data_IF_448981745964
#
_entry.id   IF_448981745964
#
_cell.length_a   1.000
_cell.length_b   1.000
_cell.length_c   1.000
_cell.angle_alpha   90.00
_cell.angle_beta   90.00
_cell.angle_gamma   90.00
#
_symmetry.space_group_name_H-M   'P 1'
#
loop_
_entity.id
_entity.type
_entity.pdbx_description
1 polymer ?
#
# COMPACT_ATOMS: atom_id res chain seq x y z
N UNK A 1 39.97 38.92 -2.44
CA UNK A 1 39.63 38.09 -1.46
C UNK A 1 38.56 36.84 -1.82
N UNK A 2 39.15 35.82 -1.39
CA UNK A 2 38.37 34.39 -1.32
C UNK A 2 37.55 34.01 -0.46
N UNK A 3 36.38 34.56 -0.44
CA UNK A 3 35.25 34.07 0.45
C UNK A 3 35.41 32.84 0.88
N UNK A 4 35.73 32.22 1.99
CA UNK A 4 35.82 30.67 2.68
C UNK A 4 34.26 30.31 2.11
N UNK A 5 34.39 28.94 2.06
CA UNK A 5 33.58 28.06 1.74
C UNK A 5 32.73 27.87 2.71
N UNK A 6 32.89 28.10 3.51
CA UNK A 6 32.34 28.29 5.06
C UNK A 6 31.06 29.20 5.07
N UNK A 7 32.27 30.44 4.54
CA UNK A 7 31.07 31.90 4.64
C UNK A 7 30.00 31.54 3.33
N UNK A 8 30.14 31.05 2.65
CA UNK A 8 29.61 30.93 1.42
C UNK A 8 28.27 29.90 1.94
N UNK A 9 28.26 28.89 2.58
CA UNK A 9 27.39 28.22 2.96
C UNK A 9 26.55 28.79 3.91
N UNK A 10 27.26 29.82 5.40
CA UNK A 10 26.19 30.26 6.01
C UNK A 10 25.57 31.31 5.30
N UNK A 11 26.07 32.31 4.15
CA UNK A 11 24.78 32.81 3.94
C UNK A 11 24.19 32.22 3.17
N UNK A 12 23.97 31.38 2.19
CA UNK A 12 23.15 30.39 1.31
C UNK A 12 21.89 29.85 1.98
N UNK A 13 22.33 29.83 3.74
CA UNK A 13 21.33 29.07 4.73
C UNK A 13 20.71 30.15 4.97
N UNK A 14 21.01 31.52 5.57
CA UNK A 14 20.74 32.92 5.99
C UNK A 14 19.46 33.30 5.02
N UNK A 15 19.89 33.34 3.52
CA UNK A 15 18.69 33.59 2.55
C UNK A 15 17.64 32.67 2.44
N UNK A 16 18.02 31.34 2.11
CA UNK A 16 16.73 30.29 2.35
C UNK A 16 15.84 30.30 3.95
N UNK A 17 16.48 31.21 5.02
CA UNK A 17 15.32 30.98 5.93
C UNK A 17 14.78 32.15 6.04
N UNK A 18 15.08 33.27 5.48
CA UNK A 18 14.39 34.26 5.01
C UNK A 18 13.60 34.25 3.69
N UNK A 19 13.26 32.90 3.53
CA UNK A 19 12.14 32.72 2.37
C UNK A 19 12.54 32.60 0.78
N UNK A 20 13.70 32.81 0.22
CA UNK A 20 14.13 32.52 -0.78
C UNK A 20 13.83 31.13 -1.23
N UNK A 21 13.95 30.63 -2.22
CA UNK A 21 13.61 29.31 -2.97
C UNK A 21 14.83 29.04 -2.87
N UNK A 22 15.42 27.78 -2.34
CA UNK A 22 16.30 26.98 -2.60
C UNK A 22 17.13 26.70 -3.87
N UNK A 23 16.13 26.73 -5.10
CA UNK A 23 16.97 26.26 -5.97
C UNK A 23 17.41 28.03 -6.73
N UNK A 24 16.92 28.37 -6.47
CA UNK A 24 17.77 30.30 -6.96
C UNK A 24 18.83 30.48 -5.86
N UNK A 25 18.86 30.16 -4.87
CA UNK A 25 20.06 30.42 -3.67
C UNK A 25 21.42 29.17 -4.36
N UNK A 26 20.93 27.87 -4.88
CA UNK A 26 21.76 27.18 -5.39
C UNK A 26 22.17 27.81 -6.73
N UNK A 27 21.58 28.45 -7.72
CA UNK A 27 22.85 28.99 -8.51
C UNK A 27 23.49 29.99 -8.33
N UNK A 28 22.98 30.73 -7.60
CA UNK A 28 23.60 31.92 -7.09
C UNK A 28 24.92 31.97 -6.19
N UNK A 29 24.84 30.48 -5.49
CA UNK A 29 26.25 29.85 -5.08
C UNK A 29 26.82 28.55 -5.91
N UNK A 30 26.23 28.40 -6.99
CA UNK A 30 26.90 27.70 -7.98
C UNK A 30 26.82 26.02 -7.26
N UNK A 31 26.34 25.91 -6.75
CA UNK A 31 25.97 24.40 -6.24
C UNK A 31 24.51 24.09 -6.28
N UNK A 32 24.46 22.46 -6.42
CA UNK A 32 23.32 22.07 -6.69
C UNK A 32 22.31 21.94 -5.86
N UNK A 33 20.61 22.22 -5.84
CA UNK A 33 19.77 22.80 -4.99
C UNK A 33 20.25 21.83 -3.74
N UNK A 34 19.80 20.61 -4.06
CA UNK A 34 19.85 19.37 -2.54
C UNK A 34 21.03 19.59 -1.46
N UNK A 35 22.46 20.01 -2.24
CA UNK A 35 23.39 20.75 -1.39
C UNK A 35 22.98 21.89 -0.14
N UNK A 36 22.39 23.09 -1.10
CA UNK A 36 21.54 24.19 0.00
C UNK A 36 20.31 23.30 1.23
N UNK A 37 20.25 22.65 0.27
CA UNK A 37 18.76 21.93 1.71
C UNK A 37 19.18 20.95 2.39
N UNK A 38 20.54 20.15 1.83
CA UNK A 38 21.56 20.35 3.33
C UNK A 38 22.28 20.66 4.32
N UNK A 39 22.46 22.03 4.00
CA UNK A 39 22.94 22.74 4.60
C UNK A 39 21.90 23.67 5.68
N UNK A 40 20.81 23.81 5.12
CA UNK A 40 19.89 24.11 5.83
C UNK A 40 19.28 22.95 7.12
N UNK A 41 19.28 21.94 6.79
CA UNK A 41 19.04 20.73 7.75
C UNK A 41 20.08 20.68 8.83
N UNK A 42 21.28 20.71 8.39
CA UNK A 42 22.41 20.79 9.42
C UNK A 42 22.06 22.19 10.25
N UNK A 43 22.02 22.85 9.38
CA UNK A 43 21.92 24.25 10.65
C UNK A 43 20.59 23.91 11.77
N UNK A 44 19.95 23.59 11.42
CA UNK A 44 18.64 23.34 12.27
C UNK A 44 18.97 22.40 13.57
N UNK A 45 19.66 21.41 13.15
CA UNK A 45 20.23 20.67 14.34
C UNK A 45 21.05 20.97 15.64
N UNK A 46 20.41 21.57 16.62
CA UNK A 46 22.07 22.36 17.51
C UNK A 46 23.17 21.15 17.66
N UNK A 47 23.92 22.23 17.84
CA UNK A 47 25.73 21.15 18.40
C UNK A 47 25.37 20.39 19.41
N UNK A 48 24.91 19.20 19.34
CA UNK A 48 25.32 18.64 20.60
C UNK A 48 26.77 18.39 20.43
N UNK A 49 27.71 18.61 21.65
CA UNK A 49 29.38 18.43 21.92
C UNK A 49 29.53 16.77 21.59
N UNK A 50 29.92 16.43 20.74
CA UNK A 50 30.92 15.65 20.77
C UNK A 50 32.11 15.64 20.18
N UNK A 51 32.57 15.74 21.30
CA UNK A 51 34.49 15.92 21.05
C UNK A 51 34.77 14.34 21.28
N UNK A 52 34.94 13.63 20.76
CA UNK A 52 35.31 12.45 21.03
C UNK A 52 37.03 12.31 19.71
N UNK A 53 38.11 11.86 21.02
CA UNK A 53 39.51 12.19 20.61
C UNK A 53 39.85 11.32 19.39
N UNK A 54 40.97 11.49 18.51
CA UNK A 54 41.64 10.14 17.81
C UNK A 54 42.41 9.24 18.25
N UNK A 55 42.06 7.94 18.64
CA UNK A 55 42.81 6.62 19.16
C UNK A 55 43.73 6.39 18.26
N UNK A 56 45.16 7.06 18.55
CA UNK A 56 46.07 6.30 18.17
C UNK A 56 46.55 4.91 18.56
N UNK A 57 46.86 4.05 17.75
CA UNK A 57 47.05 2.53 17.99
C UNK A 57 48.32 2.48 16.90
N UNK A 58 49.64 1.75 17.50
CA UNK A 58 50.88 2.02 16.38
C UNK A 58 50.88 0.00 16.37
N UNK A 59 51.40 -0.58 15.39
CA UNK A 59 52.47 -1.09 16.05
C UNK A 59 53.72 -1.51 15.61
N UNK A 60 55.05 -1.67 16.21
CA UNK A 60 55.81 -2.85 16.75
C UNK A 60 56.80 -2.75 15.31
N UNK A 61 57.66 -3.21 15.75
CA UNK A 61 58.73 -3.30 14.89
C UNK A 61 59.13 -5.00 15.40
N UNK A 62 58.74 -6.23 14.31
CA UNK A 62 59.32 -6.90 14.60
C UNK A 62 60.18 -7.78 13.41
N UNK A 63 61.71 -7.42 13.03
CA UNK A 63 62.46 -8.76 12.55
C UNK A 63 61.75 -9.45 11.32
N UNK A 64 62.57 -9.09 10.22
CA UNK A 64 62.46 -10.14 8.81
C UNK A 64 63.63 -10.84 8.85
N UNK A 65 63.43 -12.13 9.03
CA UNK A 65 63.79 -13.32 8.52
C UNK A 65 63.65 -14.12 7.37
N UNK A 66 64.20 -13.84 6.61
CA UNK A 66 63.83 -15.32 4.93
C UNK A 66 63.79 -16.43 5.33
N UNK A 67 62.45 -16.99 5.35
CA UNK A 67 62.33 -18.26 5.29
C UNK A 67 62.08 -18.62 4.05
N UNK A 68 63.20 -19.62 3.04
CA UNK A 68 63.20 -20.46 2.41
C UNK A 68 61.85 -21.35 2.85
N UNK A 69 60.89 -21.07 1.50
CA UNK A 69 59.70 -22.30 0.96
C UNK A 69 60.47 -23.28 -0.14
N UNK A 70 60.59 -24.15 -0.06
CA UNK A 70 61.03 -25.45 -1.00
C UNK A 70 59.57 -25.17 -1.77
N UNK A 71 59.58 -25.26 -3.32
CA UNK A 71 58.62 -25.27 -4.43
C UNK A 71 58.26 -26.81 -4.16
N UNK A 72 57.51 -27.47 -3.42
CA UNK A 72 56.57 -28.32 -3.98
C UNK A 72 55.92 -28.48 -5.09
N UNK A 73 55.76 -28.88 -6.32
CA UNK A 73 55.17 -29.02 -7.23
C UNK A 73 53.71 -29.55 -7.34
N UNK A 74 52.84 -28.73 -6.70
CA UNK A 74 51.44 -29.44 -7.02
C UNK A 74 50.64 -29.20 -8.50
N UNK A 75 50.68 -30.41 -8.96
CA UNK A 75 49.77 -30.44 -10.61
C UNK A 75 48.84 -29.69 -10.70
N UNK A 76 48.51 -29.19 -12.12
CA UNK A 76 47.49 -27.99 -12.00
C UNK A 76 46.02 -28.49 -11.93
N UNK A 77 45.73 -27.60 -10.71
CA UNK A 77 43.83 -27.58 -10.59
C UNK A 77 43.69 -27.97 -12.28
N UNK A 78 42.27 -28.58 -12.35
CA UNK A 78 41.15 -28.19 -13.61
C UNK A 78 40.42 -27.46 -13.16
N UNK A 79 40.28 -26.38 -13.69
CA UNK A 79 39.46 -24.71 -14.20
C UNK A 79 37.69 -26.10 -13.30
N UNK A 80 37.61 -25.60 -12.58
CA UNK A 80 35.89 -25.85 -12.50
C UNK A 80 35.31 -25.58 -13.80
N UNK A 81 34.46 -26.36 -14.25
CA UNK A 81 33.66 -26.32 -15.44
C UNK A 81 32.72 -25.32 -15.14
N UNK A 82 32.12 -24.36 -16.00
CA UNK A 82 31.00 -23.24 -15.43
C UNK A 82 30.17 -23.93 -15.89
N UNK A 83 29.29 -23.70 -14.56
CA UNK A 83 27.84 -23.76 -14.68
C UNK A 83 26.95 -24.17 -15.50
N UNK A 84 25.90 -24.55 -16.18
CA UNK A 84 25.41 -24.69 -17.42
C UNK A 84 24.52 -23.97 -17.16
N UNK A 85 24.52 -22.47 -18.38
CA UNK A 85 23.77 -21.24 -18.07
C UNK A 85 22.36 -21.60 -18.12
N UNK A 86 21.27 -21.19 -17.85
CA UNK A 86 19.99 -21.65 -17.00
C UNK A 86 19.32 -21.55 -18.45
N UNK A 87 18.83 -22.51 -19.00
CA UNK A 87 18.29 -22.79 -20.26
C UNK A 87 17.03 -21.64 -20.46
N UNK A 88 17.27 -21.15 -21.47
CA UNK A 88 16.43 -19.80 -21.78
C UNK A 88 14.71 -20.21 -21.47
N UNK A 89 13.79 -19.75 -20.44
CA UNK A 89 12.47 -19.68 -20.44
C UNK A 89 11.89 -20.13 -21.86
N UNK A 90 11.07 -20.81 -22.21
CA UNK A 90 10.68 -21.38 -23.43
C UNK A 90 9.62 -19.59 -23.83
N UNK A 91 9.66 -18.86 -24.57
CA UNK A 91 9.29 -17.87 -25.06
C UNK A 91 7.43 -18.30 -24.80
N UNK A 92 6.94 -17.63 -24.85
CA UNK A 92 5.16 -17.59 -24.89
C UNK A 92 5.15 -17.75 -26.26
N UNK A 93 3.96 -18.86 -26.61
CA UNK A 93 3.30 -19.06 -28.02
C UNK A 93 2.85 -17.66 -27.76
N UNK A 94 2.95 -17.36 -29.94
CA UNK A 94 2.21 -16.19 -30.23
C UNK A 94 0.69 -16.15 -29.89
N UNK A 95 0.28 -17.52 -29.25
CA UNK A 95 -1.20 -17.37 -29.18
C UNK A 95 -1.46 -16.97 -27.81
N UNK A 96 -0.34 -17.41 -26.45
CA UNK A 96 -0.16 -17.18 -25.36
C UNK A 96 0.13 -15.69 -24.93
N UNK A 97 1.44 -15.02 -25.86
CA UNK A 97 1.50 -13.57 -26.20
C UNK A 97 0.21 -12.74 -26.88
N UNK A 98 -0.96 -13.35 -27.30
CA UNK A 98 -1.58 -12.86 -28.20
C UNK A 98 -2.97 -12.45 -26.65
N UNK A 99 -2.82 -13.53 -26.22
CA UNK A 99 -4.24 -13.53 -24.74
C UNK A 99 -3.56 -13.00 -23.55
N UNK A 100 -2.20 -12.67 -23.66
CA UNK A 100 -1.50 -12.03 -21.90
C UNK A 100 -1.86 -10.30 -23.41
N UNK A 101 -1.87 -10.16 -24.15
CA UNK A 101 -1.83 -8.89 -24.44
C UNK A 101 -3.57 -8.55 -24.52
N UNK A 102 -4.47 -9.50 -24.78
CA UNK A 102 -5.87 -9.42 -25.13
C UNK A 102 -6.59 -9.16 -23.62
N UNK A 103 -5.59 -9.76 -22.07
CA UNK A 103 -5.74 -9.56 -20.81
C UNK A 103 -5.38 -8.38 -20.41
N UNK A 104 -4.28 -8.06 -21.03
CA UNK A 104 -3.33 -6.65 -20.71
C UNK A 104 -4.31 -5.19 -21.36
N UNK A 105 -5.01 -5.62 -22.80
CA UNK A 105 -5.84 -4.71 -23.31
C UNK A 105 -7.49 -4.85 -22.29
N UNK A 106 -8.10 -5.49 -21.94
CA UNK A 106 -9.12 -5.95 -21.16
C UNK A 106 -8.86 -5.20 -19.80
N UNK A 107 -7.46 -5.17 -19.42
CA UNK A 107 -7.38 -4.91 -18.06
C UNK A 107 -6.62 -3.35 -17.93
N UNK A 108 -6.26 -2.91 -19.17
CA UNK A 108 -5.72 -1.32 -19.35
C UNK A 108 -6.97 -0.56 -20.40
N UNK A 109 -8.27 -1.32 -20.41
CA UNK A 109 -9.48 -0.73 -20.88
C UNK A 109 -9.82 0.38 -20.20
N UNK A 110 -10.27 1.85 -20.42
CA UNK A 110 -10.14 3.00 -19.75
C UNK A 110 -10.93 2.81 -18.62
N UNK A 111 -10.42 2.58 -17.52
CA UNK A 111 -11.15 2.53 -16.23
C UNK A 111 -11.83 3.67 -16.21
N UNK A 112 -13.19 3.45 -15.94
CA UNK A 112 -14.13 3.87 -15.19
C UNK A 112 -14.62 5.08 -15.38
N UNK A 113 -15.87 5.02 -15.52
CA UNK A 113 -16.98 6.16 -15.60
C UNK A 113 -17.57 6.40 -14.30
N UNK A 114 -17.36 4.94 -13.84
CA UNK A 114 -18.16 4.92 -12.30
C UNK A 114 -17.20 5.78 -10.89
N UNK A 115 -15.78 4.64 -11.30
CA UNK A 115 -14.61 5.46 -10.51
C UNK A 115 -14.73 7.04 -10.80
N UNK A 116 -14.32 7.57 -11.36
CA UNK A 116 -14.31 8.62 -12.12
C UNK A 116 -15.32 9.30 -11.20
N UNK A 117 -16.79 9.35 -11.89
CA UNK A 117 -17.81 9.60 -10.80
C UNK A 117 -18.13 9.91 -9.35
N UNK A 118 -17.75 8.63 -8.91
CA UNK A 118 -17.69 8.55 -7.44
C UNK A 118 -16.26 9.66 -6.59
N UNK A 119 -15.39 9.67 -7.45
CA UNK A 119 -14.37 10.81 -7.17
C UNK A 119 -14.54 11.99 -7.09
N UNK A 120 -15.78 12.75 -8.06
CA UNK A 120 -16.43 13.82 -8.59
C UNK A 120 -17.06 13.99 -7.09
N UNK A 121 -17.70 13.24 -6.16
CA UNK A 121 -18.40 13.75 -5.60
C UNK A 121 -18.01 14.12 -4.05
N UNK A 122 -18.19 15.03 -3.08
CA UNK A 122 -17.71 15.55 -2.10
C UNK A 122 -17.79 14.49 -0.94
N UNK A 123 -16.94 14.91 -0.38
CA UNK A 123 -16.61 13.62 1.19
C UNK A 123 -18.09 12.98 1.86
N UNK A 124 -19.22 14.35 2.13
CA UNK A 124 -20.07 14.18 3.00
C UNK A 124 -20.86 13.49 1.43
N UNK A 125 -21.02 13.50 0.65
CA UNK A 125 -22.01 12.99 -0.37
C UNK A 125 -21.64 11.15 -0.53
N UNK A 126 -20.46 11.00 -0.46
CA UNK A 126 -19.77 9.57 -0.80
C UNK A 126 -20.75 8.70 0.48
N UNK A 127 -20.15 9.25 1.74
CA UNK A 127 -21.09 8.79 3.06
C UNK A 127 -22.26 8.78 3.12
N UNK A 128 -22.71 9.60 2.69
CA UNK A 128 -24.70 10.03 2.39
C UNK A 128 -25.01 8.78 1.79
N UNK A 129 -24.51 8.40 0.23
CA UNK A 129 -24.61 7.56 -0.47
C UNK A 129 -24.64 5.66 0.46
N UNK A 130 -23.38 5.76 1.04
CA UNK A 130 -23.24 4.37 1.44
C UNK A 130 -24.28 4.51 2.21
N UNK A 131 -24.38 5.08 3.56
CA UNK A 131 -25.60 5.43 4.08
C UNK A 131 -27.25 5.12 3.75
N UNK A 132 -27.37 5.59 2.60
CA UNK A 132 -28.67 5.23 1.75
C UNK A 132 -28.75 4.57 1.20
N UNK A 133 -27.60 3.64 0.54
CA UNK A 133 -27.71 2.24 0.38
C UNK A 133 -27.71 1.42 1.14
N UNK A 134 -27.02 1.54 2.18
CA UNK A 134 -27.33 0.76 3.11
C UNK A 134 -28.92 0.17 3.58
N UNK A 135 -29.24 1.76 3.94
CA UNK A 135 -30.87 1.99 4.55
C UNK A 135 -31.72 1.62 3.42
N UNK A 136 -31.55 1.33 1.74
CA UNK A 136 -32.12 0.74 1.09
C UNK A 136 -31.63 -0.73 1.20
N UNK A 137 -30.79 -1.39 1.93
CA UNK A 137 -30.88 -2.51 2.15
C UNK A 137 -31.34 -3.32 3.11
N UNK A 138 -32.19 -2.44 4.43
CA UNK A 138 -32.94 -2.74 4.91
C UNK A 138 -34.52 -2.58 4.87
N UNK A 139 -34.74 -1.57 4.34
CA UNK A 139 -36.25 -1.27 3.18
C UNK A 139 -36.63 -2.58 1.79
N UNK A 140 -35.48 -3.07 2.09
CA UNK A 140 -35.46 -4.42 0.51
C UNK A 140 -36.00 -5.13 1.66
N UNK A 141 -34.85 -5.64 2.73
CA UNK A 141 -35.68 -6.86 3.80
C UNK A 141 -36.68 -6.68 4.23
N UNK A 142 -37.40 -5.63 4.45
CA UNK A 142 -38.80 -5.01 4.98
C UNK A 142 -40.05 -5.06 3.87
N UNK A 143 -39.20 -4.63 3.15
CA UNK A 143 -40.31 -4.91 1.74
C UNK A 143 -40.64 -6.28 0.71
N UNK A 144 -39.30 -6.48 1.17
CA UNK A 144 -39.24 -7.52 -0.37
C UNK A 144 -40.18 -9.29 0.31
N UNK A 145 -41.11 -9.87 -0.71
CA UNK A 145 -41.64 -10.80 -0.41
C UNK A 145 -40.58 -12.48 0.45
N UNK A 146 -40.66 -13.22 0.47
CA UNK A 146 -39.93 -14.23 1.13
C UNK A 146 -39.71 -14.84 -0.35
N UNK A 147 -38.03 -15.23 -0.42
CA UNK A 147 -37.08 -15.01 -1.73
C UNK A 147 -37.42 -16.88 -1.94
N UNK A 148 -38.43 -17.80 -1.01
CA UNK A 148 -38.03 -19.23 -1.36
C UNK A 148 -37.48 -19.24 -3.25
N UNK A 149 -38.10 -19.26 -4.41
CA UNK A 149 -38.04 -19.75 -5.37
C UNK A 149 -36.33 -19.35 -5.54
N UNK A 150 -36.05 -17.79 -5.21
CA UNK A 150 -34.52 -17.58 -5.55
C UNK A 150 -33.55 -17.20 -4.48
N UNK A 151 -33.63 -17.65 -3.80
CA UNK A 151 -32.99 -17.91 -2.44
C UNK A 151 -31.81 -18.62 -2.97
N UNK A 152 -31.60 -19.78 -3.26
CA UNK A 152 -30.56 -20.28 -4.11
C UNK A 152 -29.61 -19.48 -4.94
N UNK A 153 -29.96 -18.51 -5.83
CA UNK A 153 -29.40 -17.58 -6.68
C UNK A 153 -29.29 -16.47 -5.81
N UNK A 154 -29.79 -16.18 -5.08
CA UNK A 154 -29.42 -15.10 -4.15
C UNK A 154 -28.40 -15.27 -3.19
N UNK A 155 -28.26 -16.37 -2.73
CA UNK A 155 -27.11 -16.93 -1.89
C UNK A 155 -26.09 -17.01 -2.54
N UNK A 156 -25.76 -17.60 -3.91
CA UNK A 156 -25.01 -17.80 -4.39
C UNK A 156 -24.26 -17.15 -4.85
N UNK A 157 -25.00 -15.74 -5.55
CA UNK A 157 -24.77 -14.53 -5.71
C UNK A 157 -23.70 -13.62 -4.63
N UNK A 158 -24.67 -13.83 -3.55
CA UNK A 158 -24.33 -13.27 -2.40
C UNK A 158 -22.89 -13.79 -2.03
N UNK A 159 -22.08 -14.97 -2.45
CA UNK A 159 -21.01 -15.57 -1.78
C UNK A 159 -19.72 -15.43 -2.93
N UNK A 160 -20.41 -15.15 -4.26
CA UNK A 160 -19.87 -14.65 -5.00
C UNK A 160 -19.29 -13.28 -4.70
N UNK A 161 -20.84 -12.46 -4.47
CA UNK A 161 -19.96 -10.86 -4.21
C UNK A 161 -19.18 -10.58 -3.37
N UNK A 162 -19.16 -11.60 -2.01
CA UNK A 162 -18.50 -11.70 -1.18
C UNK A 162 -16.87 -12.12 -1.26
N UNK A 163 -17.25 -13.27 -1.98
CA UNK A 163 -15.55 -13.70 -2.29
C UNK A 163 -15.03 -12.89 -3.39
N UNK A 164 -15.44 -12.23 -4.26
CA UNK A 164 -15.16 -10.99 -4.88
C UNK A 164 -14.61 -9.62 -4.24
N UNK A 165 -15.32 -9.49 -3.83
CA UNK A 165 -15.29 -7.95 -2.64
C UNK A 165 -13.86 -8.11 -1.39
N UNK A 166 -13.98 -9.36 -0.99
CA UNK A 166 -13.24 -9.72 0.20
C UNK A 166 -11.63 -10.27 -0.08
N UNK A 167 -11.57 -11.15 -1.70
CA UNK A 167 -10.74 -11.37 -1.95
C UNK A 167 -9.63 -9.88 -2.45
N UNK A 168 -10.48 -9.24 -3.09
CA UNK A 168 -9.85 -8.13 -3.41
C UNK A 168 -9.41 -7.01 -2.24
N UNK A 169 -9.68 -7.28 -1.34
CA UNK A 169 -8.92 -6.40 -0.48
C UNK A 169 -8.27 -7.11 0.83
N UNK A 170 -8.40 -8.22 0.90
CA UNK A 170 -7.43 -9.11 0.87
C UNK A 170 -5.93 -8.97 0.40
N UNK A 171 -6.27 -8.77 -1.41
CA UNK A 171 -4.95 -8.40 -2.28
C UNK A 171 -4.44 -7.23 -1.95
N UNK A 172 -4.96 -6.37 -1.67
CA UNK A 172 -4.66 -4.90 -1.36
C UNK A 172 -4.07 -5.33 -0.10
N UNK A 173 -4.26 -5.65 1.19
CA UNK A 173 -4.32 -6.32 2.45
C UNK A 173 -2.81 -6.72 2.68
N UNK A 174 -2.37 -7.47 1.47
CA UNK A 174 -1.06 -8.77 1.40
C UNK A 174 -0.47 -7.68 0.71
N UNK A 175 -0.54 -7.07 -0.61
CA UNK A 175 0.17 -6.18 -0.87
C UNK A 175 0.45 -4.94 -0.13
N UNK A 176 -0.19 -4.46 0.91
CA UNK A 176 -0.20 -3.25 1.58
C UNK A 176 1.65 -4.10 2.75
N UNK A 177 1.62 -5.00 3.24
CA UNK A 177 2.40 -5.99 3.93
C UNK A 177 3.32 -5.98 3.11
N UNK A 178 3.39 -6.41 1.68
CA UNK A 178 4.50 -6.43 0.86
C UNK A 178 5.65 -5.36 0.94
N UNK A 179 5.09 -4.30 0.92
CA UNK A 179 5.31 -2.72 1.05
C UNK A 179 5.91 -2.76 2.11
N UNK A 180 5.50 -2.96 2.98
CA UNK A 180 6.19 -2.36 4.51
C UNK A 180 7.54 -3.40 4.89
N UNK A 181 7.25 -4.57 3.99
CA UNK A 181 8.54 -5.78 4.03
C UNK A 181 9.50 -4.96 2.72
N UNK A 182 9.42 -3.75 2.26
CA UNK A 182 10.00 -3.50 0.89
C UNK A 182 10.45 -4.49 -0.12
N UNK A 183 9.49 -5.43 -0.08
CA UNK A 183 9.30 -6.35 -1.27
C UNK A 183 8.82 -5.81 -2.24
N UNK A 184 7.92 -4.77 -2.37
CA UNK A 184 7.03 -4.46 -3.83
C UNK A 184 7.12 -2.63 -3.29
N UNK A 185 7.06 -2.23 -4.81
CA UNK A 185 6.96 -0.75 -4.60
C UNK A 185 6.09 0.01 -4.53
N UNK A 186 5.34 1.23 -3.70
CA UNK A 186 4.10 2.07 -3.07
C UNK A 186 3.38 2.60 -4.51
N UNK A 187 4.61 2.32 -5.83
CA UNK A 187 3.65 2.41 -7.09
C UNK A 187 2.83 1.55 -7.78
N UNK A 188 3.32 0.03 -7.62
CA UNK A 188 2.61 -1.03 -7.65
C UNK A 188 1.24 -1.14 -6.76
N UNK A 189 1.47 -0.74 -5.62
CA UNK A 189 0.56 -1.27 -4.39
C UNK A 189 -0.72 -0.08 -4.64
N UNK A 190 -0.38 1.39 -5.20
CA UNK A 190 -1.45 2.73 -6.14
C UNK A 190 -2.13 1.75 -6.81
N UNK A 191 -1.57 1.61 -8.21
CA UNK A 191 -2.06 0.72 -9.39
C UNK A 191 -2.67 -0.10 -8.78
N UNK A 192 -2.63 -1.50 -8.06
CA UNK A 192 -3.33 -2.26 -7.84
C UNK A 192 -4.23 -2.06 -7.30
N UNK A 193 -4.08 -0.91 -6.24
CA UNK A 193 -5.37 -0.49 -5.26
C UNK A 193 -6.49 0.54 -6.43
N UNK A 194 -6.18 0.98 -7.24
CA UNK A 194 -7.05 1.63 -8.22
C UNK A 194 -7.56 0.42 -9.26
N UNK A 195 -7.05 -0.75 -9.79
CA UNK A 195 -7.53 -1.85 -9.88
C UNK A 195 -8.49 -2.14 -9.44
N UNK A 196 -8.17 -2.51 -7.95
CA UNK A 196 -9.36 -3.29 -6.82
C UNK A 196 -10.35 -2.62 -6.61
N UNK A 197 -10.48 -1.28 -6.37
CA UNK A 197 -11.77 -0.39 -6.13
C UNK A 197 -12.93 -0.50 -6.68
N UNK A 198 -12.87 -0.81 -8.13
CA UNK A 198 -14.41 -0.97 -9.05
C UNK A 198 -14.82 -2.19 -8.19
N UNK A 199 -14.10 -3.26 -8.08
CA UNK A 199 -14.37 -4.47 -7.98
C UNK A 199 -14.83 -4.71 -6.45
N UNK A 200 -14.24 -4.12 -5.82
CA UNK A 200 -14.39 -4.01 -3.95
C UNK A 200 -15.63 -3.34 -4.00
N UNK A 201 -16.25 -2.52 -4.39
CA UNK A 201 -17.32 -1.78 -4.65
C UNK A 201 -18.72 -2.23 -5.36
N UNK A 202 -18.28 -2.62 -6.46
CA UNK A 202 -19.45 -3.40 -7.07
C UNK A 202 -19.93 -4.94 -6.37
N UNK A 203 -18.63 -5.33 -6.04
CA UNK A 203 -18.80 -6.80 -5.11
C UNK A 203 -19.85 -6.01 -3.68
N UNK A 204 -19.54 -4.64 -2.99
CA UNK A 204 -20.02 -4.45 -2.20
C UNK A 204 -21.52 -3.88 -2.12
N UNK A 205 -21.92 -3.73 -3.29
CA UNK A 205 -23.18 -3.05 -3.70
C UNK A 205 -24.21 -4.18 -3.78
N UNK A 206 -23.57 -5.48 -4.36
CA UNK A 206 -24.37 -6.67 -4.80
C UNK A 206 -25.01 -7.44 -3.50
N UNK A 207 -23.65 -6.92 -2.28
CA UNK A 207 -23.87 -7.65 -0.97
C UNK A 207 -25.35 -6.98 -0.25
N UNK A 208 -24.98 -5.78 -0.29
CA UNK A 208 -26.18 -4.81 0.12
C UNK A 208 -27.57 -5.31 -0.95
N UNK A 209 -27.85 -5.25 -1.86
CA UNK A 209 -28.88 -5.73 -2.98
C UNK A 209 -29.67 -7.43 -2.52
N UNK A 210 -28.20 -8.19 -2.22
CA UNK A 210 -28.40 -9.57 -2.07
C UNK A 210 -28.64 -9.84 -0.89
N UNK A 211 -27.88 -9.18 0.17
CA UNK A 211 -28.26 -9.23 1.47
C UNK A 211 -29.57 -8.51 2.27
N UNK A 212 -30.65 -7.65 1.22
CA UNK A 212 -31.79 -7.08 1.73
C UNK A 212 -33.02 -8.10 1.36
N UNK A 213 -32.20 -8.86 -0.09
CA UNK A 213 -33.29 -9.37 -0.25
C UNK A 213 -33.45 -10.66 -0.16
N UNK A 214 -32.18 -11.24 0.92
CA UNK A 214 -32.34 -12.52 1.91
C UNK A 214 -33.03 -12.58 2.65
N UNK A 215 -33.79 -11.34 3.05
CA UNK A 215 -34.74 -10.93 4.11
C UNK A 215 -34.10 -11.20 5.51
N UNK A 216 -33.50 -10.69 6.22
CA UNK A 216 -32.83 -11.17 7.43
C UNK A 216 -33.85 -10.95 8.47
N UNK A 217 -33.82 -11.74 9.38
CA UNK A 217 -34.99 -11.47 10.67
C UNK A 217 -33.99 -10.70 11.27
N UNK A 218 -34.92 -9.24 11.17
CA UNK A 218 -34.44 -8.15 11.96
C UNK A 218 -34.72 -7.94 13.20
N UNK A 219 -35.60 -9.17 13.86
CA UNK A 219 -36.42 -9.51 15.78
C UNK A 219 -35.25 -9.82 16.28
N UNK A 220 -34.02 -10.70 15.61
CA UNK A 220 -33.11 -11.00 16.55
C UNK A 220 -31.76 -10.02 16.33
N UNK A 221 -30.93 -10.37 17.03
CA UNK A 221 -30.02 -8.98 17.51
C UNK A 221 -28.67 -9.37 16.36
N UNK A 222 -28.48 -10.68 15.77
CA UNK A 222 -27.15 -11.39 15.27
C UNK A 222 -27.73 -10.77 14.17
N UNK A 223 -28.23 -10.77 12.86
CA UNK A 223 -28.73 -10.19 11.69
C UNK A 223 -28.11 -8.46 11.70
N UNK A 224 -28.92 -7.86 13.05
CA UNK A 224 -28.00 -6.63 13.60
C UNK A 224 -26.83 -6.13 13.44
N UNK A 225 -26.10 -7.07 14.26
CA UNK A 225 -24.59 -7.38 14.39
C UNK A 225 -23.72 -7.09 13.15
N UNK A 226 -24.52 -8.27 12.11
CA UNK A 226 -23.93 -8.01 10.76
C UNK A 226 -23.78 -7.02 10.28
N UNK A 227 -24.85 -6.19 10.05
CA UNK A 227 -25.59 -5.28 9.33
C UNK A 227 -24.88 -3.65 9.86
N UNK A 228 -24.64 -4.00 11.19
CA UNK A 228 -23.32 -2.85 11.64
C UNK A 228 -22.54 -3.14 10.95
N UNK A 229 -21.81 -4.11 11.45
CA UNK A 229 -20.17 -4.09 10.92
C UNK A 229 -20.23 -3.40 9.11
N UNK A 230 -21.72 -4.12 8.40
CA UNK A 230 -21.30 -3.98 6.99
C UNK A 230 -21.12 -2.61 6.72
N UNK A 231 -22.02 -1.77 7.79
CA UNK A 231 -21.77 -0.64 7.26
C UNK A 231 -20.64 0.17 7.65
N UNK A 232 -20.35 -0.51 8.87
CA UNK A 232 -18.82 0.36 9.51
C UNK A 232 -17.60 0.11 8.27
N UNK A 233 -18.07 -1.02 7.64
CA UNK A 233 -17.07 -1.48 6.65
C UNK A 233 -16.81 -0.43 5.76
N UNK A 234 -18.18 -0.18 5.08
CA UNK A 234 -18.22 0.59 3.72
C UNK A 234 -17.85 1.95 4.35
N UNK A 235 -18.22 2.58 5.16
CA UNK A 235 -17.82 3.78 5.96
C UNK A 235 -16.05 3.54 6.01
N UNK A 236 -15.55 2.86 6.57
CA UNK A 236 -13.84 2.59 6.86
C UNK A 236 -13.46 2.93 5.09
N UNK A 237 -14.17 1.79 3.65
CA UNK A 237 -13.87 2.27 2.81
C UNK A 237 -14.19 3.36 2.15
N UNK A 238 -14.85 3.91 2.48
CA UNK A 238 -14.78 5.53 2.30
C UNK A 238 -13.33 6.25 2.58
N UNK A 239 -13.61 6.52 3.97
CA UNK A 239 -12.31 6.91 4.87
C UNK A 239 -10.82 6.46 3.89
N UNK A 240 -10.74 5.57 4.14
CA UNK A 240 -9.58 4.83 3.82
C UNK A 240 -9.22 5.00 2.24
N UNK A 241 -9.94 5.24 1.17
CA UNK A 241 -10.33 5.49 -0.43
C UNK A 241 -9.15 7.37 -0.07
N UNK A 242 -10.03 8.03 1.03
CA UNK A 242 -9.31 9.55 1.13
C UNK A 242 -7.91 9.39 2.26
N UNK A 243 -7.99 8.37 2.37
CA UNK A 243 -6.80 8.42 3.73
C UNK A 243 -5.72 8.14 2.20
N UNK A 244 -5.53 7.23 1.44
CA UNK A 244 -4.68 6.67 0.46
C UNK A 244 -4.48 8.14 -0.65
N UNK A 245 -5.46 8.72 -0.83
CA UNK A 245 -5.26 10.21 -1.54
C UNK A 245 -4.16 10.85 -0.93
N UNK A 246 -4.52 10.92 0.53
CA UNK A 246 -3.25 12.26 1.28
C UNK A 246 -1.90 11.76 1.30
N UNK A 247 -2.09 10.49 0.95
CA UNK A 247 -0.52 9.68 1.43
C UNK A 247 0.20 9.26 0.01
N UNK A 248 -0.72 9.47 -1.34
CA UNK A 248 -0.12 9.64 -2.43
C UNK A 248 0.69 10.66 -2.95
N UNK A 249 0.56 11.78 -2.07
CA UNK A 249 1.69 13.05 -2.36
C UNK A 249 2.56 12.57 -1.31
N UNK A 250 3.18 12.31 -0.40
CA UNK A 250 4.40 11.24 0.17
C UNK A 250 4.74 10.49 -0.16
N UNK A 251 5.63 10.64 -0.42
CA UNK A 251 7.12 9.58 -0.49
C UNK A 251 7.70 8.91 0.77
N UNK A 252 6.88 7.64 0.66
CA UNK A 252 7.33 7.04 2.32
C UNK A 252 8.21 5.88 1.66
N UNK A 253 8.92 5.25 2.05
CA UNK A 253 9.53 3.97 1.72
C UNK A 253 8.89 3.00 2.98
N UNK A 254 7.99 3.29 3.14
CA UNK A 254 7.27 2.27 4.43
C UNK A 254 6.70 2.77 5.59
N UNK A 255 5.53 2.04 5.74
CA UNK A 255 4.75 2.11 7.29
C UNK A 255 5.02 3.17 8.11
N UNK A 256 6.57 2.63 8.71
CA UNK A 256 7.41 3.52 9.73
C UNK A 256 7.73 4.92 9.50
N UNK A 257 7.65 4.98 7.97
CA UNK A 257 8.12 6.69 7.63
C UNK A 257 7.40 7.63 8.07
N UNK A 258 5.61 6.88 7.96
CA UNK A 258 4.32 7.63 8.24
C UNK A 258 4.79 8.88 9.26
N UNK A 259 4.53 9.60 9.59
CA UNK A 259 4.00 10.83 10.41
C UNK A 259 3.00 9.60 11.69
N UNK A 260 3.42 9.21 12.72
CA UNK A 260 2.52 8.59 13.71
C UNK A 260 1.33 8.73 14.10
N UNK A 261 0.53 9.46 13.26
CA UNK A 261 -1.00 9.72 13.16
C UNK A 261 -1.57 9.28 11.80
N UNK A 262 -0.90 9.38 10.95
CA UNK A 262 -1.04 8.88 9.59
C UNK A 262 -1.03 7.11 9.86
N UNK A 263 0.17 6.66 10.25
CA UNK A 263 0.29 5.05 10.47
C UNK A 263 -0.55 4.42 11.29
N UNK A 264 -1.26 5.21 12.77
CA UNK A 264 -2.11 5.13 13.41
C UNK A 264 -3.38 4.95 12.58
N UNK A 265 -3.78 5.91 11.64
CA UNK A 265 -5.24 5.38 10.95
C UNK A 265 -5.20 4.42 9.64
N UNK A 266 -3.90 4.35 9.13
CA UNK A 266 -3.62 3.22 7.98
C UNK A 266 -3.69 2.20 9.44
N UNK A 267 -3.09 1.70 10.15
CA UNK A 267 -3.44 0.33 11.22
C UNK A 267 -4.79 -0.08 11.48
N UNK A 268 -5.39 1.05 12.28
CA UNK A 268 -6.71 0.89 12.55
C UNK A 268 -7.85 0.72 11.42
N UNK A 269 -7.45 1.39 10.66
CA UNK A 269 -8.50 1.12 8.74
C UNK A 269 -8.18 -0.16 8.99
N UNK A 270 -6.58 -0.94 8.82
CA UNK A 270 -7.15 -1.85 8.24
C UNK A 270 -7.79 -3.21 9.43
N UNK A 271 -7.19 -3.04 10.46
CA UNK A 271 -7.67 -3.79 11.58
C UNK A 271 -9.40 -3.83 11.37
N UNK A 272 -10.02 -2.87 11.66
CA UNK A 272 -11.08 -2.35 11.42
C UNK A 272 -12.02 -2.88 10.45
N UNK A 273 -11.54 -3.27 9.17
CA UNK A 273 -12.03 -3.67 7.99
C UNK A 273 -12.01 -5.53 7.77
N UNK A 274 -10.95 -6.21 8.73
CA UNK A 274 -10.63 -7.15 9.05
C UNK A 274 -11.48 -7.77 10.29
N UNK A 275 -12.02 -6.77 11.34
CA UNK A 275 -12.75 -7.45 12.39
C UNK A 275 -14.05 -7.44 11.83
N UNK A 276 -15.03 -5.71 10.90
CA UNK A 276 -16.63 -6.44 10.76
C UNK A 276 -16.40 -7.51 9.38
N UNK A 277 -15.27 -7.84 8.30
CA UNK A 277 -15.71 -8.76 7.89
C UNK A 277 -15.15 -9.98 7.99
N UNK A 278 -14.76 -10.48 9.10
CA UNK A 278 -14.66 -11.51 10.32
C UNK A 278 -16.00 -12.03 10.91
N UNK A 279 -16.56 -10.87 11.19
CA UNK A 279 -17.84 -10.48 12.28
C UNK A 279 -18.73 -11.14 11.00
N UNK A 280 -18.88 -10.68 10.24
CA UNK A 280 -20.29 -10.51 8.73
C UNK A 280 -19.90 -12.20 8.32
N UNK A 281 -18.58 -12.70 8.17
CA UNK A 281 -18.62 -14.10 8.25
C UNK A 281 -19.04 -15.32 9.17
N UNK A 282 -18.54 -14.90 10.38
CA UNK A 282 -19.17 -15.82 11.69
C UNK A 282 -20.06 -15.84 11.83
N UNK A 283 -20.87 -14.30 11.77
CA UNK A 283 -22.45 -14.39 11.91
C UNK A 283 -22.86 -14.78 10.59
N UNK A 284 -22.90 -14.53 9.39
CA UNK A 284 -23.20 -15.30 8.46
C UNK A 284 -23.14 -17.23 8.41
N UNK A 285 -22.24 -17.02 8.97
CA UNK A 285 -22.36 -18.85 8.90
C UNK A 285 -22.95 -19.68 10.24
N UNK A 286 -22.98 -18.66 11.12
CA UNK A 286 -24.09 -19.31 12.84
C UNK A 286 -25.64 -18.88 11.98
N UNK A 287 -25.53 -17.71 11.73
CA UNK A 287 -27.13 -17.18 11.14
C UNK A 287 -27.69 -18.44 9.98
N UNK A 288 -26.87 -19.41 9.20
CA UNK A 288 -26.92 -20.18 8.39
C UNK A 288 -27.29 -21.93 8.63
N UNK A 289 -25.82 -22.18 9.60
CA UNK A 289 -26.17 -23.21 10.45
C UNK A 289 -27.35 -23.42 11.46
N UNK A 290 -27.84 -22.33 12.09
CA UNK A 290 -28.94 -21.99 13.18
C UNK A 290 -30.34 -22.50 12.19
N UNK A 291 -30.46 -22.65 11.09
CA UNK A 291 -31.50 -22.64 10.60
C UNK A 291 -31.91 -24.03 10.33
#
# INVERSE_FOLDING_TARGET
MSTSSADRRDAAVIRVRGGEPATRVAADVGVHPSTVRRWVKAATVPPTMTAAEPKASAPTDADVQPVVVEETEHPPDAEPEPDPEPEPEPEPSDEQAAALQRLHVLASAPRDAISRWGESLSMTRRYALVVAGWLLCLLLAWVAPDPEPLRPVLVTLHLLAMTVSFGSVMALDWHGLLWERRQRQIEESIRLSHALSPLIWAGLTVLFVTGGLLAPDLGRPLPWLKLVCVLVLALNGVATAQLRHHLAGTTSDGLRSLAPGARRKVVLSSLLSQACWLTAVVVGMATTLGR
#
